data_IF_117261366180
#
_entry.id   IF_117261366180
#
_cell.length_a   1.000
_cell.length_b   1.000
_cell.length_c   1.000
_cell.angle_alpha   90.00
_cell.angle_beta   90.00
_cell.angle_gamma   90.00
#
_symmetry.space_group_name_H-M   'P 1'
#
loop_
_entity.id
_entity.type
_entity.pdbx_description
1 polymer ?
#
# COMPACT_ATOMS: atom_id res chain seq x y z
N UNK A 1 13.49 -19.43 -4.87
CA UNK A 1 15.02 -18.75 -4.88
C UNK A 1 14.43 -18.07 -3.30
N UNK A 2 15.30 -17.87 -2.46
CA UNK A 2 15.00 -17.18 -0.97
C UNK A 2 15.65 -15.71 -1.32
N UNK A 3 14.44 -14.93 -1.56
CA UNK A 3 14.76 -13.40 -1.36
C UNK A 3 14.83 -12.93 0.16
N UNK A 4 16.04 -12.99 1.01
CA UNK A 4 16.70 -12.72 2.00
C UNK A 4 17.04 -11.37 2.02
N UNK A 5 15.32 -10.43 2.10
CA UNK A 5 15.70 -8.64 2.33
C UNK A 5 16.12 -8.84 4.03
N UNK A 6 17.46 -8.30 4.36
CA UNK A 6 17.93 -7.82 5.35
C UNK A 6 17.15 -6.30 5.39
N UNK A 7 16.22 -5.84 6.05
CA UNK A 7 15.66 -4.48 5.72
C UNK A 7 16.73 -4.19 7.54
N UNK A 8 17.87 -3.49 7.34
CA UNK A 8 18.41 -2.67 8.35
C UNK A 8 17.19 -1.63 9.14
N UNK A 9 16.83 -2.22 10.14
CA UNK A 9 15.90 -1.60 11.46
C UNK A 9 17.03 -0.35 11.76
N UNK A 10 16.74 1.08 11.46
CA UNK A 10 17.26 1.87 11.98
C UNK A 10 17.19 1.40 13.58
N UNK A 11 18.06 1.69 14.56
CA UNK A 11 17.85 1.41 16.00
C UNK A 11 17.01 2.27 16.36
N UNK A 12 16.15 1.26 17.16
CA UNK A 12 15.19 2.03 17.98
C UNK A 12 15.49 3.80 19.00
N UNK A 13 16.88 4.47 18.71
CA UNK A 13 17.66 4.78 19.10
C UNK A 13 17.53 6.01 18.06
N UNK A 14 17.35 5.87 16.44
CA UNK A 14 17.68 6.66 15.73
C UNK A 14 16.35 7.64 15.09
N UNK A 15 15.25 6.78 16.12
CA UNK A 15 14.02 8.14 16.02
C UNK A 15 14.08 9.65 16.48
N UNK A 16 13.76 10.25 15.70
CA UNK A 16 13.62 11.74 16.12
C UNK A 16 12.78 11.58 17.26
N UNK A 17 12.78 12.45 18.48
CA UNK A 17 12.63 12.67 19.48
C UNK A 17 11.37 13.58 19.24
N UNK A 18 10.51 13.93 18.14
CA UNK A 18 9.60 14.60 18.23
C UNK A 18 8.35 13.36 17.45
N UNK A 19 8.56 12.22 17.28
CA UNK A 19 7.99 11.19 17.33
C UNK A 19 7.21 10.88 18.35
N UNK A 20 6.02 10.91 18.17
CA UNK A 20 5.18 10.05 19.80
C UNK A 20 4.64 8.86 19.31
N UNK A 21 5.81 7.89 19.18
CA UNK A 21 6.12 6.62 18.92
C UNK A 21 4.99 5.79 20.14
N UNK A 22 4.08 6.16 20.63
CA UNK A 22 3.30 5.88 21.39
C UNK A 22 1.75 5.43 21.00
N UNK A 23 1.70 6.38 19.29
CA UNK A 23 0.59 6.52 18.63
C UNK A 23 1.43 5.75 16.98
N UNK A 24 1.13 4.89 16.67
CA UNK A 24 1.40 4.42 15.39
C UNK A 24 -0.38 3.52 14.84
N UNK A 25 -0.59 3.96 12.96
CA UNK A 25 -1.55 3.82 12.38
C UNK A 25 -0.31 2.49 11.72
N UNK A 26 -1.41 0.91 11.84
CA UNK A 26 -0.85 0.32 11.40
C UNK A 26 -1.44 0.35 10.06
N UNK A 27 -1.27 -0.20 8.96
CA UNK A 27 -1.82 -0.82 7.49
C UNK A 27 -1.23 -2.32 7.23
N UNK A 28 -2.39 -3.32 6.91
CA UNK A 28 -2.25 -4.52 6.85
C UNK A 28 -2.37 -4.36 4.98
N UNK A 29 -1.14 -4.58 4.36
CA UNK A 29 -1.07 -4.93 2.70
C UNK A 29 -0.87 -6.49 2.50
N UNK A 30 -1.71 -7.03 1.10
CA UNK A 30 -1.53 -8.25 0.78
C UNK A 30 -0.04 -7.87 0.15
N UNK A 31 1.15 -8.94 -0.23
CA UNK A 31 2.39 -9.08 -0.63
C UNK A 31 2.28 -8.27 -1.59
N UNK A 32 1.84 -8.69 -2.82
CA UNK A 32 1.51 -8.56 -4.28
C UNK A 32 0.70 -6.90 -4.28
N UNK A 33 0.13 -6.41 -3.74
CA UNK A 33 -0.54 -4.99 -3.11
C UNK A 33 0.80 -4.01 -2.71
N UNK A 34 1.60 -4.66 -2.44
CA UNK A 34 2.66 -3.60 -1.62
C UNK A 34 3.99 -4.04 -3.13
N UNK A 35 3.92 -5.32 -3.40
CA UNK A 35 5.17 -5.11 -4.55
C UNK A 35 4.55 -4.30 -5.74
N UNK A 36 3.39 -4.24 -5.84
CA UNK A 36 2.62 -3.14 -7.14
C UNK A 36 2.76 -1.51 -7.18
N UNK A 37 2.94 -1.13 -5.72
CA UNK A 37 2.75 -0.18 -5.14
C UNK A 37 4.44 0.89 -4.96
N UNK A 38 5.10 -0.22 -4.23
CA UNK A 38 6.66 0.13 -4.18
C UNK A 38 7.37 -0.43 -5.49
N UNK A 39 7.51 -1.77 -5.59
CA UNK A 39 8.31 -2.86 -5.92
C UNK A 39 9.33 -2.50 -6.72
N UNK A 40 9.34 -1.23 -7.62
CA UNK A 40 10.27 -0.27 -8.37
C UNK A 40 10.90 0.61 -7.62
N UNK A 41 10.61 1.59 -7.11
CA UNK A 41 10.99 2.80 -6.64
C UNK A 41 10.16 2.98 -5.48
N UNK A 42 10.89 2.12 -3.85
CA UNK A 42 10.62 2.40 -2.73
C UNK A 42 11.21 4.00 -1.86
N UNK A 43 12.62 3.92 -2.91
CA UNK A 43 13.10 5.28 -2.18
C UNK A 43 12.73 6.30 -2.61
N UNK A 44 11.67 6.60 -3.78
CA UNK A 44 11.13 8.04 -4.14
C UNK A 44 9.97 8.13 -3.30
N UNK A 45 9.22 6.89 -2.46
CA UNK A 45 8.48 7.02 -2.15
C UNK A 45 8.35 7.47 -0.85
N UNK A 46 9.68 6.84 -0.33
CA UNK A 46 10.05 7.18 1.69
C UNK A 46 10.82 8.91 1.06
N UNK A 47 11.27 8.99 0.23
CA UNK A 47 11.40 10.59 -0.20
C UNK A 47 11.00 11.21 0.08
N UNK A 48 9.65 11.46 -0.88
CA UNK A 48 8.34 12.08 -0.69
C UNK A 48 7.56 11.87 0.86
N UNK A 49 7.22 11.17 1.18
CA UNK A 49 7.10 10.81 2.57
C UNK A 49 7.55 11.98 3.96
N UNK A 50 9.34 12.17 3.89
CA UNK A 50 10.12 12.77 4.49
C UNK A 50 9.30 13.99 4.46
N UNK A 51 8.77 14.41 3.14
CA UNK A 51 8.41 16.10 2.68
C UNK A 51 6.94 16.15 3.52
N UNK A 52 6.62 14.85 3.97
CA UNK A 52 5.32 15.04 4.87
C UNK A 52 5.67 14.89 6.45
N UNK A 53 6.64 14.91 7.02
CA UNK A 53 6.71 14.44 8.17
C UNK A 53 6.71 13.02 8.69
N UNK A 54 6.28 12.18 8.15
CA UNK A 54 5.65 10.65 8.15
C UNK A 54 6.74 9.62 8.43
N UNK A 55 6.89 9.28 9.47
CA UNK A 55 8.08 7.81 8.88
C UNK A 55 7.13 6.41 8.83
N UNK A 56 7.46 5.59 7.97
CA UNK A 56 7.12 4.56 7.98
C UNK A 56 7.77 3.34 7.85
N UNK A 57 7.55 2.54 8.71
CA UNK A 57 8.45 1.40 8.94
C UNK A 57 7.73 0.05 8.45
N UNK A 58 8.24 -0.73 7.89
CA UNK A 58 7.62 -2.06 7.32
C UNK A 58 8.06 -3.19 7.73
N UNK A 59 6.81 -4.06 8.33
CA UNK A 59 7.49 -5.64 9.04
C UNK A 59 6.79 -6.53 8.03
N UNK A 60 7.58 -7.63 7.62
CA UNK A 60 6.99 -8.65 6.67
C UNK A 60 6.25 -9.25 7.45
N UNK A 61 5.23 -10.34 7.52
CA UNK A 61 4.19 -10.98 7.78
C UNK A 61 4.27 -12.05 6.72
N UNK A 62 3.80 -13.59 7.57
CA UNK A 62 3.70 -14.82 6.32
C UNK A 62 2.84 -14.59 5.35
N UNK A 63 1.53 -13.47 6.16
CA UNK A 63 0.61 -13.67 5.05
C UNK A 63 0.11 -11.73 4.35
N UNK A 64 1.08 -11.39 4.88
CA UNK A 64 1.86 -10.37 4.28
C UNK A 64 2.42 -8.98 4.67
N UNK A 65 2.15 -7.73 4.52
CA UNK A 65 3.03 -6.49 5.28
C UNK A 65 2.54 -5.77 5.87
N UNK A 66 2.86 -5.34 7.03
CA UNK A 66 2.38 -4.28 7.74
C UNK A 66 3.14 -3.08 7.62
N UNK A 67 2.53 -2.22 7.24
CA UNK A 67 3.13 -0.79 7.30
C UNK A 67 2.39 -0.06 8.61
N UNK A 68 4.02 0.20 9.47
CA UNK A 68 3.59 0.89 10.43
C UNK A 68 4.30 2.35 10.28
N UNK A 69 3.01 3.48 10.19
CA UNK A 69 3.16 4.60 10.03
C UNK A 69 2.91 5.62 11.26
N UNK A 70 4.02 6.45 11.91
CA UNK A 70 4.29 7.29 12.91
C UNK A 70 4.58 8.83 12.33
N UNK A 71 4.31 9.74 12.88
CA UNK A 71 3.98 10.94 12.59
C UNK A 71 2.94 11.79 13.27
N UNK A 72 2.54 13.52 13.17
CA UNK A 72 1.45 13.93 13.49
C UNK A 72 0.19 13.41 12.52
N UNK A 73 -0.43 13.56 13.62
CA UNK A 73 -1.95 12.69 13.75
C UNK A 73 -2.80 12.95 12.60
N UNK A 74 -2.86 14.03 11.99
CA UNK A 74 -3.79 14.16 10.58
C UNK A 74 -2.43 13.67 9.38
N UNK A 75 -1.13 13.78 8.92
CA UNK A 75 -0.34 13.37 8.15
C UNK A 75 -0.54 12.11 8.13
N UNK A 76 -0.10 11.47 9.32
CA UNK A 76 -0.73 9.94 9.91
C UNK A 76 -1.71 9.45 8.55
N UNK A 77 -2.76 9.82 9.51
CA UNK A 77 -4.28 9.44 9.18
C UNK A 77 -4.54 9.48 7.41
N UNK A 78 -3.80 10.68 6.96
CA UNK A 78 -3.56 11.44 5.66
C UNK A 78 -2.75 10.03 4.72
N UNK A 79 -1.71 9.41 5.09
CA UNK A 79 -0.53 8.89 4.39
C UNK A 79 -1.68 7.60 4.90
N UNK A 80 -2.42 6.84 5.47
CA UNK A 80 -3.10 5.70 5.43
C UNK A 80 -3.87 5.82 4.47
N UNK A 81 -5.26 6.47 4.79
CA UNK A 81 -5.80 6.45 3.39
C UNK A 81 -5.40 7.06 2.24
N UNK A 82 -4.24 7.75 1.43
CA UNK A 82 -3.65 7.50 0.40
C UNK A 82 -3.27 6.01 -0.05
N UNK A 83 -2.62 5.71 0.80
CA UNK A 83 -2.00 4.06 0.95
C UNK A 83 -3.44 3.10 0.63
N UNK A 84 -4.55 2.68 1.85
CA UNK A 84 -5.64 2.27 0.72
C UNK A 84 -5.83 2.34 -0.11
N UNK A 85 -6.67 3.70 -0.30
CA UNK A 85 -6.97 4.11 -1.49
C UNK A 85 -6.23 3.57 -2.77
N UNK A 86 -4.83 3.65 -2.81
CA UNK A 86 -4.07 3.29 -3.57
C UNK A 86 -4.33 1.16 -3.85
N UNK A 87 -4.31 0.74 -3.04
CA UNK A 87 -4.71 -0.01 -2.60
C UNK A 87 -5.84 -1.12 -3.04
N UNK A 88 -6.94 -0.27 -2.71
CA UNK A 88 -7.88 -0.07 -3.19
C UNK A 88 -8.00 -0.02 -5.15
N UNK A 89 -7.26 0.56 -5.07
CA UNK A 89 -7.34 1.10 -6.72
C UNK A 89 -6.77 -0.32 -7.67
N UNK A 90 -5.87 -0.68 -7.01
CA UNK A 90 -5.48 -1.88 -7.41
C UNK A 90 -5.89 -3.15 -7.30
N UNK A 91 -6.86 -3.11 -6.20
CA UNK A 91 -7.61 -4.10 -6.03
C UNK A 91 -8.55 -4.37 -7.19
N UNK A 92 -9.08 -2.69 -7.53
CA UNK A 92 -9.94 -3.30 -8.56
C UNK A 92 -9.93 -3.10 -9.76
N UNK A 93 -8.41 -2.60 -10.25
CA UNK A 93 -7.71 -3.20 -11.91
C UNK A 93 -7.43 -4.36 -11.89
N UNK A 94 -7.28 -4.95 -11.10
CA UNK A 94 -6.77 -6.94 -10.70
C UNK A 94 -8.44 -7.32 -11.10
N UNK A 95 -8.98 -6.95 -10.53
CA UNK A 95 -10.49 -7.54 -10.38
C UNK A 95 -11.04 -7.25 -11.60
N UNK A 96 -10.92 -6.14 -12.36
CA UNK A 96 -11.24 -6.12 -13.52
C UNK A 96 -10.45 -7.19 -14.58
N UNK A 97 -9.34 -6.79 -14.46
CA UNK A 97 -7.98 -7.74 -15.41
C UNK A 97 -8.86 -9.17 -15.54
N UNK A 98 -9.39 -9.42 -14.14
CA UNK A 98 -9.52 -11.06 -13.98
C UNK A 98 -10.93 -11.40 -14.49
N UNK A 99 -12.02 -10.46 -14.45
CA UNK A 99 -13.39 -10.19 -15.15
C UNK A 99 -13.24 -10.47 -16.94
N UNK A 100 -11.82 -9.92 -17.50
CA UNK A 100 -11.62 -9.66 -18.70
C UNK A 100 -11.02 -11.18 -19.30
N UNK A 101 -10.49 -11.84 -18.40
CA UNK A 101 -9.83 -12.39 -18.61
C UNK A 101 -10.73 -13.94 -18.99
N UNK A 102 -11.91 -13.57 -17.56
CA UNK A 102 -12.59 -15.12 -18.33
C UNK A 102 -14.12 -14.47 -19.14
N UNK A 103 -13.90 -13.51 -20.03
CA UNK A 103 -14.70 -12.83 -20.57
C UNK A 103 -15.89 -12.50 -20.02
N UNK A 104 -15.91 -11.74 -19.06
CA UNK A 104 -17.39 -11.62 -18.32
C UNK A 104 -17.51 -10.15 -18.56
N UNK A 105 -16.91 -9.44 -19.92
CA UNK A 105 -16.90 -7.96 -20.24
C UNK A 105 -18.34 -7.84 -20.28
N UNK A 106 -19.21 -8.92 -20.96
CA UNK A 106 -20.19 -8.37 -21.62
C UNK A 106 -21.50 -8.21 -20.44
N UNK A 107 -21.71 -6.72 -20.15
CA UNK A 107 -22.97 -6.51 -19.33
C UNK A 107 -24.15 -7.59 -19.87
N UNK A 108 -24.53 -8.42 -19.17
CA UNK A 108 -26.11 -8.58 -19.59
C UNK A 108 -26.73 -7.58 -19.62
N UNK A 109 -26.67 -6.35 -20.04
CA UNK A 109 -27.63 -5.33 -20.06
C UNK A 109 -27.25 -4.40 -21.33
N UNK A 110 -26.25 -5.12 -22.03
CA UNK A 110 -25.86 -4.42 -23.70
C UNK A 110 -25.63 -5.28 -24.48
N UNK A 111 -26.18 -6.31 -24.26
CA UNK A 111 -26.73 -7.18 -25.61
C UNK A 111 -28.10 -7.21 -25.89
N UNK A 112 -28.82 -6.35 -25.13
CA UNK A 112 -30.28 -5.98 -25.45
C UNK A 112 -30.58 -4.76 -26.46
N UNK A 113 -29.91 -3.73 -26.44
CA UNK A 113 -29.57 -2.83 -27.03
C UNK A 113 -29.05 -2.93 -28.94
N UNK A 114 -29.18 -4.19 -29.25
CA UNK A 114 -28.75 -4.44 -30.68
C UNK A 114 -29.73 -4.84 -31.78
N UNK A 115 -31.02 -4.51 -30.90
CA UNK A 115 -31.94 -5.92 -32.05
C UNK A 115 -32.68 -4.15 -32.24
N UNK A 116 -32.83 -3.08 -32.90
CA UNK A 116 -34.41 -1.86 -32.98
C UNK A 116 -33.97 -2.01 -34.59
#
# INVERSE_FOLDING_TARGET
MLFQFQLCYGHLDDIPPFLDLLTSLSVHLEQWVFQALFGSRIELLFERLETYHVYIRMEIVVDGIILHIYGLEAFRAFTMFVIVALACSLRIKRNRARALARGLQNPLWWSRRRYI
#
